data_IF_749460878955
#
_entry.id   IF_749460878955
#
_cell.length_a   1.000
_cell.length_b   1.000
_cell.length_c   1.000
_cell.angle_alpha   90.00
_cell.angle_beta   90.00
_cell.angle_gamma   90.00
#
_symmetry.space_group_name_H-M   'P 1'
#
loop_
_entity.id
_entity.type
_entity.pdbx_description
1 polymer ?
#
# COMPACT_ATOMS: atom_id res chain seq x y z
N UNK A 1 4.48 1.92 -3.52
CA UNK A 1 4.15 2.45 -5.00
C UNK A 1 4.71 4.49 -5.06
N UNK A 2 5.90 4.13 -5.48
CA UNK A 2 6.35 6.06 -5.90
C UNK A 2 5.98 6.96 -6.92
N UNK A 3 5.42 7.64 -6.53
CA UNK A 3 5.63 8.75 -7.98
C UNK A 3 6.45 9.97 -7.44
N UNK A 4 7.09 10.33 -8.54
CA UNK A 4 7.85 11.37 -8.29
C UNK A 4 6.65 12.55 -8.64
N UNK A 5 6.48 13.65 -8.02
CA UNK A 5 6.49 15.23 -7.83
C UNK A 5 7.46 15.79 -7.00
N UNK A 6 7.82 17.09 -7.66
CA UNK A 6 8.51 18.14 -6.49
C UNK A 6 9.58 17.68 -5.47
N UNK A 7 10.73 16.77 -5.86
CA UNK A 7 11.71 16.31 -5.40
C UNK A 7 11.08 16.32 -3.58
N UNK A 8 10.33 15.37 -3.21
CA UNK A 8 10.47 14.64 -2.12
C UNK A 8 9.43 13.43 -2.27
N UNK A 9 9.93 12.45 -1.44
CA UNK A 9 8.71 11.41 -1.55
C UNK A 9 7.37 11.35 -1.56
N UNK A 10 6.86 10.61 -2.38
CA UNK A 10 5.26 10.70 -2.42
C UNK A 10 4.39 9.24 -2.20
N UNK A 11 3.26 8.79 -1.61
CA UNK A 11 2.70 7.80 -1.61
C UNK A 11 1.68 7.96 -2.45
N UNK A 12 1.41 7.04 -3.17
CA UNK A 12 0.56 6.76 -4.30
C UNK A 12 -0.67 5.66 -3.23
N UNK A 13 -2.06 6.62 -3.71
CA UNK A 13 -3.23 6.39 -2.59
C UNK A 13 -4.27 6.30 -2.96
N UNK A 14 -5.22 5.05 -3.24
CA UNK A 14 -6.91 5.47 -4.08
C UNK A 14 -7.38 6.24 -3.13
N UNK A 15 -7.90 6.81 -3.23
CA UNK A 15 -9.46 7.86 -2.94
C UNK A 15 -10.39 7.49 -3.50
N UNK A 16 -11.76 7.33 -2.24
CA UNK A 16 -12.98 6.43 -2.70
C UNK A 16 -13.86 7.75 -2.08
N UNK A 17 -14.95 8.24 -2.69
CA UNK A 17 -16.02 8.89 -2.54
C UNK A 17 -15.06 10.70 -1.86
N UNK A 18 -14.17 11.21 -2.15
CA UNK A 18 -13.16 12.11 -2.00
C UNK A 18 -12.89 12.12 -0.62
N UNK A 19 -13.51 11.32 0.28
CA UNK A 19 -13.03 11.26 1.71
C UNK A 19 -12.33 9.65 2.45
N UNK A 20 -11.61 8.98 1.41
CA UNK A 20 -11.56 7.86 2.10
C UNK A 20 -10.37 7.57 1.36
N UNK A 21 -9.18 7.26 1.76
CA UNK A 21 -7.91 6.94 1.45
C UNK A 21 -7.93 5.58 1.71
N UNK A 22 -7.12 4.66 0.97
CA UNK A 22 -6.72 3.31 0.84
C UNK A 22 -5.67 2.96 0.11
N UNK A 23 -4.38 2.37 0.62
CA UNK A 23 -3.64 1.53 0.00
C UNK A 23 -3.73 0.41 -1.40
N UNK A 24 -3.52 0.43 -2.61
CA UNK A 24 -3.73 -0.43 -3.39
C UNK A 24 -3.12 -1.89 -3.12
N UNK A 25 -4.22 -2.99 -2.63
CA UNK A 25 -4.18 -4.02 -2.66
C UNK A 25 -5.25 -4.95 -1.87
N UNK A 26 -5.31 -6.20 -1.35
CA UNK A 26 -6.67 -6.60 -0.79
C UNK A 26 -6.24 -8.27 -0.53
N UNK A 27 -7.59 -8.38 -0.26
CA UNK A 27 -7.65 -9.95 0.68
C UNK A 27 -6.74 -11.00 -0.26
N UNK A 28 -5.96 -11.66 0.63
CA UNK A 28 -5.26 -13.35 -0.63
C UNK A 28 -6.40 -14.30 -0.69
N UNK A 29 -6.06 -15.41 -1.42
CA UNK A 29 -6.67 -16.43 -1.72
C UNK A 29 -6.12 -17.57 -0.92
N UNK A 30 -6.89 -18.26 -0.50
CA UNK A 30 -6.26 -19.86 0.37
C UNK A 30 -5.54 -20.21 -0.54
N UNK A 31 -3.76 -20.53 0.59
CA UNK A 31 -2.78 -21.18 -0.28
C UNK A 31 -2.27 -20.27 -1.02
N UNK A 32 -2.02 -18.87 -1.56
CA UNK A 32 -1.55 -18.38 -2.39
C UNK A 32 -0.62 -17.01 -1.42
N UNK A 33 0.54 -16.71 -2.15
CA UNK A 33 1.56 -16.37 -1.34
C UNK A 33 1.38 -14.50 -1.36
N UNK A 34 2.14 -14.22 -0.44
CA UNK A 34 1.61 -12.72 -0.14
C UNK A 34 2.17 -11.56 -1.40
N UNK A 35 3.45 -12.21 -1.72
CA UNK A 35 3.53 -11.25 -2.86
C UNK A 35 2.83 -11.31 -4.19
N UNK A 36 2.52 -12.88 -4.57
CA UNK A 36 2.09 -13.16 -6.12
C UNK A 36 0.53 -12.79 -5.66
N UNK A 37 -0.06 -12.84 -4.32
CA UNK A 37 -1.48 -12.06 -4.11
C UNK A 37 -1.25 -10.79 -4.50
N UNK A 38 -0.31 -10.11 -3.85
CA UNK A 38 -0.09 -8.56 -3.93
C UNK A 38 0.04 -8.25 -5.69
N UNK A 39 0.67 -8.66 -6.14
CA UNK A 39 0.98 -8.16 -7.45
C UNK A 39 -0.84 -8.28 -8.55
N UNK A 40 -0.86 -9.71 -8.14
CA UNK A 40 -2.59 -10.24 -8.49
C UNK A 40 -3.84 -9.12 -8.42
N UNK A 41 -3.66 -8.60 -6.82
CA UNK A 41 -4.70 -7.14 -6.79
C UNK A 41 -4.20 -6.00 -7.19
N UNK A 42 -2.46 -5.40 -7.56
CA UNK A 42 -1.88 -4.48 -7.73
C UNK A 42 -2.37 -4.82 -9.68
N UNK A 43 -2.22 -5.51 -10.00
CA UNK A 43 -3.12 -6.17 -11.58
C UNK A 43 -4.07 -5.24 -11.68
N UNK A 44 -4.82 -6.55 -11.40
CA UNK A 44 -6.95 -6.15 -11.01
C UNK A 44 -7.11 -4.73 -11.11
N UNK A 45 -6.27 -4.23 -9.59
CA UNK A 45 -6.98 -2.61 -9.85
C UNK A 45 -6.35 -1.26 -10.61
N UNK A 46 -5.06 -1.45 -10.94
CA UNK A 46 -4.24 -0.63 -11.82
C UNK A 46 -3.73 -0.66 -13.23
N UNK A 47 -4.31 -2.09 -13.54
CA UNK A 47 -3.49 -2.67 -14.91
C UNK A 47 -4.49 -2.91 -15.66
N UNK A 48 -4.85 -2.73 -17.08
CA UNK A 48 -5.61 -2.45 -18.31
C UNK A 48 -5.79 -4.06 -18.75
N UNK A 49 -4.89 -4.89 -18.46
CA UNK A 49 -5.05 -6.44 -18.94
C UNK A 49 -4.92 -7.64 -18.07
N UNK A 50 -5.49 -8.42 -18.07
CA UNK A 50 -5.66 -9.95 -17.34
C UNK A 50 -4.57 -10.89 -17.92
N UNK A 51 -4.02 -10.36 -19.39
CA UNK A 51 -3.41 -11.17 -20.38
C UNK A 51 -1.78 -10.89 -19.81
N UNK A 52 -1.39 -9.90 -18.72
CA UNK A 52 -0.39 -9.94 -17.76
C UNK A 52 0.89 -9.29 -18.73
N UNK A 53 0.88 -8.39 -19.78
CA UNK A 53 1.65 -7.73 -21.06
C UNK A 53 2.55 -7.03 -20.35
N UNK A 54 1.87 -6.13 -19.54
CA UNK A 54 2.02 -4.14 -19.02
C UNK A 54 2.43 -4.31 -17.98
N UNK A 55 2.51 -4.68 -16.31
CA UNK A 55 2.82 -4.27 -15.47
C UNK A 55 3.36 -5.44 -14.80
N UNK A 56 5.19 -5.62 -14.53
CA UNK A 56 5.56 -6.39 -14.01
C UNK A 56 5.94 -6.06 -12.74
N UNK A 57 4.78 -5.94 -11.74
CA UNK A 57 4.95 -5.39 -10.69
C UNK A 57 6.27 -5.90 -9.96
N UNK A 58 6.87 -5.01 -9.23
CA UNK A 58 8.26 -5.63 -8.38
C UNK A 58 8.07 -5.00 -6.75
N UNK A 59 7.65 -6.78 -6.08
CA UNK A 59 7.12 -6.32 -5.14
C UNK A 59 8.61 -6.52 -3.98
N UNK A 60 9.28 -5.63 -3.05
CA UNK A 60 9.97 -5.15 -2.26
C UNK A 60 9.84 -6.16 -1.07
N UNK A 61 10.05 -5.86 -0.02
CA UNK A 61 10.18 -5.89 1.45
C UNK A 61 8.95 -5.46 2.46
N UNK A 62 8.86 -6.49 3.00
CA UNK A 62 7.34 -6.37 4.03
C UNK A 62 7.66 -5.41 5.16
N UNK A 63 6.91 -3.94 4.87
CA UNK A 63 7.67 -3.01 6.04
C UNK A 63 6.87 -3.22 7.35
N UNK A 64 6.01 -3.86 7.69
CA UNK A 64 4.99 -3.71 8.75
C UNK A 64 4.15 -4.62 8.49
N UNK A 65 3.33 -5.20 9.49
CA UNK A 65 2.30 -6.23 9.77
C UNK A 65 1.47 -5.21 11.14
N UNK A 66 0.37 -5.90 10.94
CA UNK A 66 -0.60 -5.44 11.93
C UNK A 66 -1.79 -6.68 12.27
N UNK A 67 -2.34 -6.84 13.28
CA UNK A 67 -2.72 -8.21 13.46
C UNK A 67 -4.43 -7.43 14.35
N UNK A 68 -5.84 -7.92 13.74
CA UNK A 68 -6.54 -8.47 14.62
C UNK A 68 -7.24 -9.77 15.43
N UNK A 69 -7.55 -8.97 16.55
CA UNK A 69 -7.34 -10.35 17.56
C UNK A 69 -8.61 -10.71 17.16
N UNK A 70 -9.83 -10.09 16.94
CA UNK A 70 -11.62 -10.67 16.33
C UNK A 70 -11.99 -9.67 15.28
N UNK A 71 -13.29 -9.84 15.23
CA UNK A 71 -13.85 -9.17 14.01
C UNK A 71 -13.84 -7.53 14.65
N UNK A 72 -14.36 -6.71 16.16
CA UNK A 72 -14.08 -5.95 15.95
C UNK A 72 -12.80 -4.86 16.40
N UNK A 73 -11.87 -5.37 17.11
CA UNK A 73 -10.78 -5.48 17.79
C UNK A 73 -10.13 -4.54 16.32
N UNK A 74 -9.54 -3.14 17.08
CA UNK A 74 -8.63 -2.69 16.48
C UNK A 74 -7.18 -3.13 16.26
N UNK A 75 -6.74 -2.98 14.63
CA UNK A 75 -5.60 -2.91 14.32
C UNK A 75 -4.23 -2.68 15.12
N UNK A 76 -3.24 -3.91 15.57
CA UNK A 76 -2.55 -3.77 16.19
C UNK A 76 -1.35 -3.87 15.70
N UNK A 77 -0.26 -3.38 15.95
CA UNK A 77 1.27 -3.43 15.20
C UNK A 77 2.27 -4.49 15.91
N UNK A 78 1.42 -5.28 16.60
CA UNK A 78 1.85 -6.66 17.37
C UNK A 78 0.94 -7.71 17.03
N UNK A 79 1.05 -9.34 17.24
CA UNK A 79 0.72 -9.82 17.46
C UNK A 79 -0.09 -9.79 19.08
N UNK A 80 -1.09 -9.92 19.80
CA UNK A 80 -1.36 -9.94 21.26
C UNK A 80 -1.14 -11.12 21.83
N UNK A 81 -0.13 -11.17 23.19
CA UNK A 81 0.22 -12.52 23.83
C UNK A 81 -1.17 -13.23 23.70
N UNK A 82 -2.33 -13.18 24.37
CA UNK A 82 -3.77 -13.98 24.21
C UNK A 82 -3.57 -14.32 22.94
N UNK A 83 -3.56 -13.66 21.92
CA UNK A 83 -4.06 -14.09 20.78
C UNK A 83 -3.61 -15.27 20.40
N UNK A 84 -3.77 -16.84 20.20
CA UNK A 84 -3.64 -17.72 19.73
C UNK A 84 -4.34 -17.78 17.99
N UNK A 85 -5.34 -16.90 17.75
CA UNK A 85 -5.79 -17.31 16.12
C UNK A 85 -6.41 -15.72 15.72
N UNK A 86 -5.14 -15.27 15.21
CA UNK A 86 -5.97 -13.91 14.91
C UNK A 86 -6.87 -13.76 13.96
N UNK A 87 -7.82 -13.01 13.82
CA UNK A 87 -8.78 -12.75 12.34
C UNK A 87 -8.55 -12.48 11.29
N UNK A 88 -7.51 -11.15 11.42
CA UNK A 88 -6.71 -10.59 10.31
C UNK A 88 -5.26 -10.50 10.33
N UNK A 89 -4.44 -10.50 9.25
CA UNK A 89 -3.45 -10.16 9.63
C UNK A 89 -3.02 -9.29 8.06
N UNK A 90 -2.34 -7.89 8.19
CA UNK A 90 -2.45 -7.26 6.85
C UNK A 90 -0.99 -6.74 7.03
N UNK A 91 -0.54 -6.87 5.54
CA UNK A 91 1.00 -7.19 5.90
C UNK A 91 1.00 -5.50 4.83
N UNK A 92 1.91 -4.54 5.17
CA UNK A 92 2.52 -3.82 4.03
C UNK A 92 4.00 -3.99 3.12
N UNK A 93 4.13 -3.71 2.23
CA UNK A 93 5.01 -4.15 1.52
C UNK A 93 5.29 -2.72 0.23
N UNK A 94 6.72 -2.95 0.12
CA UNK A 94 7.17 -1.71 -0.63
C UNK A 94 7.44 -2.11 -2.12
N UNK A 95 6.49 -1.72 -2.78
CA UNK A 95 6.65 -1.97 -4.19
C UNK A 95 7.28 -0.91 -5.41
N UNK A 96 8.31 -1.06 -6.18
CA UNK A 96 9.14 -0.87 -6.88
C UNK A 96 8.42 -0.28 -8.32
N UNK A 97 8.53 0.86 -8.55
CA UNK A 97 7.72 1.28 -9.99
C UNK A 97 8.97 1.33 -10.90
N UNK A 98 8.80 0.81 -12.39
CA UNK A 98 9.35 1.29 -13.33
C UNK A 98 9.34 2.91 -13.47
N UNK A 99 10.51 3.57 -13.96
CA UNK A 99 10.86 4.55 -14.43
C UNK A 99 9.55 5.26 -14.86
N UNK A 100 8.48 4.61 -15.89
CA UNK A 100 7.35 4.83 -16.50
C UNK A 100 6.31 3.82 -15.90
N UNK A 101 5.41 4.05 -15.58
CA UNK A 101 4.17 3.71 -15.57
C UNK A 101 2.90 3.22 -15.73
N UNK A 102 1.91 2.90 -16.76
CA UNK A 102 0.93 3.31 -16.52
C UNK A 102 -0.15 3.05 -15.85
N UNK A 103 -1.39 4.02 -15.12
CA UNK A 103 -2.06 3.23 -14.16
C UNK A 103 -3.61 3.18 -14.83
N UNK A 104 -4.22 2.19 -15.09
CA UNK A 104 -5.51 2.56 -15.05
C UNK A 104 -6.46 2.71 -13.77
N UNK A 105 -7.44 3.69 -13.71
CA UNK A 105 -8.19 3.47 -12.09
C UNK A 105 -9.40 3.75 -12.54
N UNK A 106 -10.15 2.57 -11.83
CA UNK A 106 -11.58 2.58 -11.80
C UNK A 106 -12.61 4.24 -11.51
N UNK A 107 -13.52 4.81 -12.58
CA UNK A 107 -14.13 5.70 -12.43
C UNK A 107 -14.35 6.64 -10.76
N UNK A 108 -14.78 5.08 -9.92
CA UNK A 108 -15.15 5.84 -8.79
C UNK A 108 -14.43 6.09 -8.16
N UNK A 109 -13.17 5.71 -8.56
CA UNK A 109 -11.93 5.86 -7.45
C UNK A 109 -10.73 7.22 -8.60
N UNK A 110 -10.10 7.67 -7.44
CA UNK A 110 -9.00 8.69 -8.15
C UNK A 110 -7.34 8.03 -7.27
N UNK A 111 -6.49 8.07 -8.53
CA UNK A 111 -5.18 7.82 -8.06
C UNK A 111 -4.65 9.30 -7.34
N UNK A 112 -4.25 9.68 -6.53
CA UNK A 112 -3.53 10.33 -5.72
C UNK A 112 -1.52 10.12 -5.36
N UNK A 113 -1.03 11.29 -5.69
CA UNK A 113 -0.08 11.15 -5.44
C UNK A 113 0.41 12.00 -3.95
N UNK A 114 0.75 11.80 -2.31
CA UNK A 114 0.11 12.19 -1.56
C UNK A 114 2.23 12.67 -0.95
N UNK A 115 2.06 13.44 -0.37
CA UNK A 115 3.54 14.04 0.30
C UNK A 115 3.70 12.83 1.42
N UNK A 116 4.93 12.72 1.77
CA UNK A 116 5.06 11.82 2.91
C UNK A 116 4.63 12.68 4.30
N UNK A 117 5.39 13.88 4.03
CA UNK A 117 5.01 15.03 5.18
C UNK A 117 3.10 15.43 5.45
N UNK A 118 2.79 15.55 4.77
CA UNK A 118 1.00 15.56 5.06
C UNK A 118 0.64 14.28 5.29
N UNK A 119 0.95 12.97 5.27
CA UNK A 119 0.42 11.84 5.65
C UNK A 119 1.10 11.52 7.19
N UNK A 120 2.17 11.72 7.24
CA UNK A 120 2.95 11.83 8.80
C UNK A 120 2.00 12.46 9.89
N UNK A 121 1.60 11.05 10.98
CA UNK A 121 0.71 11.37 12.12
C UNK A 121 -0.33 11.76 11.69
N UNK A 122 -1.00 12.09 10.51
CA UNK A 122 -2.45 12.48 10.09
C UNK A 122 -3.08 11.19 10.40
N UNK A 123 -3.53 10.50 11.66
CA UNK A 123 -4.66 9.78 11.63
C UNK A 123 -5.72 9.98 11.33
N UNK A 124 -6.32 11.44 11.82
CA UNK A 124 -7.65 11.41 11.41
C UNK A 124 -8.10 11.36 10.06
N UNK A 125 -7.43 11.85 9.17
CA UNK A 125 -7.63 11.43 7.63
C UNK A 125 -6.79 10.82 6.74
N UNK A 126 -6.04 10.00 7.27
CA UNK A 126 -5.78 8.80 6.23
C UNK A 126 -5.30 7.27 7.47
N UNK A 127 -6.26 7.64 8.72
CA UNK A 127 -6.53 6.25 9.39
C UNK A 127 -4.59 5.52 10.07
N UNK A 128 -4.20 4.76 10.83
CA UNK A 128 -3.21 4.33 12.02
C UNK A 128 -1.79 3.90 10.77
N UNK A 129 -2.43 3.16 9.88
CA UNK A 129 -1.74 2.09 8.78
C UNK A 129 -1.00 3.21 8.00
N UNK A 130 -1.82 4.05 7.21
CA UNK A 130 -1.03 5.22 6.32
C UNK A 130 -0.24 6.21 6.86
N UNK A 131 -0.97 6.74 8.37
CA UNK A 131 -0.03 7.80 8.87
C UNK A 131 1.61 7.49 9.38
N UNK A 132 1.13 6.20 9.16
CA UNK A 132 2.83 5.38 10.26
C UNK A 132 3.47 5.09 9.23
N UNK A 133 3.59 4.76 7.52
CA UNK A 133 3.98 4.67 6.48
C UNK A 133 5.79 5.68 6.29
N UNK A 134 5.62 6.89 7.03
CA UNK A 134 6.80 7.55 7.01
C UNK A 134 7.97 6.76 7.97
N UNK A 135 7.20 6.98 8.50
CA UNK A 135 8.14 6.47 10.10
C UNK A 135 8.97 5.06 9.46
N UNK A 136 7.77 4.08 8.96
CA UNK A 136 8.41 2.74 8.56
C UNK A 136 9.57 2.87 7.39
N UNK A 137 9.51 3.90 6.13
CA UNK A 137 10.22 4.62 5.42
C UNK A 137 11.57 5.20 5.57
N UNK A 138 11.61 5.89 6.91
CA UNK A 138 12.86 6.32 7.49
C UNK A 138 13.54 5.25 7.12
N UNK A 139 14.04 4.10 7.44
CA UNK A 139 15.66 3.29 7.32
C UNK A 139 15.51 3.28 5.61
N UNK A 140 15.16 3.89 4.65
CA UNK A 140 15.35 3.90 3.02
C UNK A 140 16.30 4.90 2.78
N UNK A 141 17.12 5.19 1.86
CA UNK A 141 17.81 6.20 1.37
C UNK A 141 16.82 6.09 -0.38
N UNK A 142 16.54 7.27 -0.46
CA UNK A 142 15.67 7.72 -1.67
C UNK A 142 16.61 8.07 -2.70
N UNK A 143 16.82 6.99 -3.39
CA UNK A 143 17.83 7.54 -4.85
C UNK A 143 16.50 8.25 -5.10
N UNK A 144 16.71 9.71 -5.54
CA UNK A 144 15.83 10.73 -6.81
C UNK A 144 16.58 10.67 -8.17
N UNK A 145 16.14 11.28 -8.96
CA UNK A 145 16.69 10.55 -10.37
C UNK A 145 16.62 11.99 -11.03
N UNK A 146 17.25 12.90 -11.03
CA UNK A 146 17.12 14.05 -12.30
C UNK A 146 17.15 14.15 -13.28
N UNK A 147 15.52 14.07 -13.93
CA UNK A 147 15.72 13.96 -15.62
C UNK A 147 15.14 15.65 -16.43
#
# INVERSE_FOLDING_TARGET
MQVELFKHPHLLLLQVRNCMFRLPGGRLRPGESDVDGLKRKLLSKLSIDEQGSGANWEVGECLGMWWKSDFEALLCPYLPPNVKKPKECTKLFLVKLPASQKFIVPRNLKLLAVPLCQIHENHKTYGPVISGVPQLLSKFSFNMVEF
#
